data_IF_832662678621
#
_entry.id   IF_832662678621
#
_cell.length_a   1.000
_cell.length_b   1.000
_cell.length_c   1.000
_cell.angle_alpha   90.00
_cell.angle_beta   90.00
_cell.angle_gamma   90.00
#
_symmetry.space_group_name_H-M   'P 1'
#
loop_
_entity.id
_entity.type
_entity.pdbx_description
1 polymer ?
#
# COMPACT_ATOMS: atom_id res chain seq x y z
N UNK A 1 -25.14 -35.42 -51.25
CA UNK A 1 -25.19 -36.36 -49.73
C UNK A 1 -24.38 -35.44 -48.65
N UNK A 2 -25.09 -34.13 -47.95
CA UNK A 2 -25.39 -34.24 -46.51
C UNK A 2 -24.17 -34.11 -45.82
N UNK A 3 -24.12 -32.80 -44.97
CA UNK A 3 -24.77 -32.40 -44.65
C UNK A 3 -23.42 -30.72 -44.14
N UNK A 4 -23.91 -29.48 -43.98
CA UNK A 4 -24.64 -29.26 -43.33
C UNK A 4 -24.43 -28.85 -41.51
N UNK A 5 -24.25 -27.14 -41.53
CA UNK A 5 -24.05 -26.77 -40.63
C UNK A 5 -22.61 -27.38 -38.99
N UNK A 6 -22.04 -25.78 -38.62
CA UNK A 6 -22.89 -24.62 -38.00
C UNK A 6 -21.79 -23.59 -38.26
N UNK A 7 -21.96 -22.80 -38.89
CA UNK A 7 -21.31 -21.48 -38.13
C UNK A 7 -21.28 -21.34 -36.37
N UNK A 8 -20.06 -21.20 -35.73
CA UNK A 8 -19.82 -20.97 -34.74
C UNK A 8 -20.29 -19.42 -34.22
N UNK A 9 -21.85 -19.15 -33.95
CA UNK A 9 -21.68 -17.98 -33.91
C UNK A 9 -21.35 -17.23 -32.27
N UNK A 10 -19.99 -16.47 -33.10
CA UNK A 10 -19.54 -15.31 -32.09
C UNK A 10 -20.98 -14.72 -31.15
N UNK A 11 -20.59 -15.21 -29.72
CA UNK A 11 -21.73 -14.46 -28.94
C UNK A 11 -21.10 -13.16 -28.60
N UNK A 12 -21.69 -11.67 -29.52
CA UNK A 12 -21.26 -10.42 -28.61
C UNK A 12 -21.49 -10.82 -27.39
N UNK A 13 -21.15 -10.89 -25.98
CA UNK A 13 -21.32 -10.78 -24.76
C UNK A 13 -21.85 -8.97 -24.87
N UNK A 14 -22.88 -8.92 -24.81
CA UNK A 14 -23.85 -7.86 -24.77
C UNK A 14 -23.64 -6.90 -23.21
N UNK A 15 -23.03 -6.12 -23.86
CA UNK A 15 -22.53 -4.57 -22.70
C UNK A 15 -23.37 -3.81 -22.26
N UNK A 16 -24.43 -4.01 -22.27
CA UNK A 16 -25.39 -2.69 -22.63
C UNK A 16 -27.07 -2.89 -21.44
N UNK A 17 -26.30 -3.33 -20.20
CA UNK A 17 -27.15 -3.32 -18.82
C UNK A 17 -25.96 -3.15 -17.50
N UNK A 18 -25.53 -2.32 -17.93
CA UNK A 18 -24.86 -1.48 -16.62
C UNK A 18 -25.55 -0.31 -16.05
N UNK A 19 -26.90 -0.54 -16.12
CA UNK A 19 -27.49 0.81 -15.60
C UNK A 19 -27.63 0.36 -14.13
N UNK A 20 -27.04 0.90 -13.46
CA UNK A 20 -27.04 0.62 -11.85
C UNK A 20 -28.23 1.49 -11.49
N UNK A 21 -29.69 1.20 -11.14
CA UNK A 21 -30.13 2.10 -10.05
C UNK A 21 -29.40 2.24 -9.02
N UNK A 22 -29.07 3.71 -9.29
CA UNK A 22 -28.33 4.25 -8.34
C UNK A 22 -29.70 4.96 -7.22
N UNK A 23 -30.07 3.94 -6.38
CA UNK A 23 -31.13 4.43 -5.22
C UNK A 23 -31.38 3.25 -4.46
N UNK A 24 -30.47 2.04 -4.43
CA UNK A 24 -31.00 1.21 -3.08
C UNK A 24 -30.10 1.92 -2.02
N UNK A 25 -31.08 1.90 -0.79
CA UNK A 25 -30.24 2.71 0.49
C UNK A 25 -29.56 0.85 1.01
N UNK A 26 -29.48 -0.17 0.62
CA UNK A 26 -28.42 -1.50 0.79
C UNK A 26 -27.06 -1.11 -0.17
N UNK A 27 -27.08 -0.30 -0.70
CA UNK A 27 -25.57 0.18 -1.28
C UNK A 27 -25.10 1.18 -0.97
N UNK A 28 -25.67 2.13 -0.47
CA UNK A 28 -25.38 3.45 0.93
C UNK A 28 -25.11 2.67 2.00
N UNK A 29 -25.68 1.76 2.46
CA UNK A 29 -25.61 0.74 3.54
C UNK A 29 -24.04 -0.07 3.58
N UNK A 30 -24.21 -0.34 2.19
CA UNK A 30 -22.44 -1.20 2.17
C UNK A 30 -21.57 -0.53 1.76
N UNK A 31 -21.53 0.83 0.91
CA UNK A 31 -20.39 1.91 1.06
C UNK A 31 -20.22 2.13 2.54
N UNK A 32 -21.04 2.26 3.68
CA UNK A 32 -20.95 2.88 5.08
C UNK A 32 -20.12 1.93 6.03
N UNK A 33 -20.67 0.33 5.69
CA UNK A 33 -20.30 -0.44 6.25
C UNK A 33 -18.36 -1.12 6.24
N UNK A 34 -18.06 -1.25 4.62
CA UNK A 34 -16.53 -1.37 4.04
C UNK A 34 -15.88 -0.22 4.08
N UNK A 35 -16.67 1.40 3.44
CA UNK A 35 -16.18 2.37 3.85
C UNK A 35 -15.66 3.20 4.97
N UNK A 36 -16.40 3.38 6.02
CA UNK A 36 -16.04 3.86 7.09
C UNK A 36 -14.91 3.38 8.15
N UNK A 37 -14.55 1.51 8.10
CA UNK A 37 -13.85 1.42 9.02
C UNK A 37 -12.49 2.13 8.06
N UNK A 38 -12.19 1.76 6.81
CA UNK A 38 -11.23 2.51 5.53
C UNK A 38 -10.71 3.77 6.01
N UNK A 39 -11.97 4.40 6.17
CA UNK A 39 -11.82 6.41 6.42
C UNK A 39 -11.14 6.05 7.93
N UNK A 40 -11.69 5.72 8.87
CA UNK A 40 -11.39 5.95 10.25
C UNK A 40 -9.96 5.19 10.76
N UNK A 41 -9.38 4.20 9.65
CA UNK A 41 -8.04 4.05 9.94
C UNK A 41 -7.07 4.57 8.45
N UNK A 42 -7.33 5.09 7.81
CA UNK A 42 -6.93 6.69 6.67
C UNK A 42 -6.59 7.66 7.98
N UNK A 43 -7.53 7.76 8.95
CA UNK A 43 -7.66 9.68 9.46
C UNK A 43 -6.39 9.17 10.96
N UNK A 44 -6.69 7.77 11.21
CA UNK A 44 -5.58 7.12 12.49
C UNK A 44 -4.39 7.22 12.15
N UNK A 45 -3.69 6.61 10.86
CA UNK A 45 -2.77 6.36 10.29
C UNK A 45 -1.91 8.29 9.71
N UNK A 46 -3.24 8.99 9.31
CA UNK A 46 -2.30 10.27 9.23
C UNK A 46 -2.00 10.97 10.69
N UNK A 47 -3.40 10.89 11.49
CA UNK A 47 -2.85 11.47 13.11
C UNK A 47 -1.61 11.10 13.40
N UNK A 48 -0.94 9.51 13.32
CA UNK A 48 -0.05 8.94 13.90
C UNK A 48 1.36 9.61 13.33
N UNK A 49 1.17 9.86 11.89
CA UNK A 49 2.23 10.74 11.15
C UNK A 49 2.49 11.58 11.59
N UNK A 50 1.49 12.58 11.72
CA UNK A 50 1.59 13.50 12.53
C UNK A 50 2.24 14.31 14.17
N UNK A 51 1.34 13.39 14.68
CA UNK A 51 2.29 12.87 16.00
C UNK A 51 3.58 12.22 16.35
N UNK A 52 4.13 11.19 14.99
CA UNK A 52 5.63 11.31 15.27
C UNK A 52 6.44 12.27 14.88
N UNK A 53 5.92 13.30 13.92
CA UNK A 53 6.56 14.68 13.76
C UNK A 53 6.91 15.32 14.95
N UNK A 54 5.48 15.91 15.45
CA UNK A 54 5.20 16.46 16.85
C UNK A 54 6.18 15.89 17.93
N UNK A 55 6.31 14.74 18.21
CA UNK A 55 6.89 14.24 19.53
C UNK A 55 8.28 14.55 19.00
N UNK A 56 8.88 14.33 17.87
CA UNK A 56 10.37 14.45 17.81
C UNK A 56 10.70 16.17 17.36
N UNK A 57 9.60 16.74 17.33
CA UNK A 57 9.86 18.50 16.91
C UNK A 57 10.21 19.15 18.35
N UNK A 58 9.97 18.52 19.67
CA UNK A 58 10.41 19.08 20.95
C UNK A 58 11.82 18.50 21.11
N UNK A 59 12.27 17.92 20.16
CA UNK A 59 14.16 17.59 20.68
C UNK A 59 15.27 18.34 20.45
N UNK A 60 14.78 19.32 19.40
CA UNK A 60 15.30 20.04 18.75
C UNK A 60 15.58 20.32 17.18
N UNK A 61 16.06 21.34 16.55
CA UNK A 61 15.91 21.46 15.04
C UNK A 61 16.91 20.63 14.26
N UNK A 62 18.22 19.91 15.01
CA UNK A 62 18.90 18.97 14.58
C UNK A 62 18.16 17.71 14.52
N UNK A 63 17.25 17.22 15.29
CA UNK A 63 16.08 15.99 15.29
C UNK A 63 15.08 16.35 14.38
N UNK A 64 14.35 17.57 13.94
CA UNK A 64 13.65 18.03 12.89
C UNK A 64 14.16 17.45 11.63
N UNK A 65 15.45 18.03 11.66
CA UNK A 65 16.23 17.92 9.94
C UNK A 65 16.43 16.31 9.71
N UNK A 66 16.79 15.24 10.85
CA UNK A 66 16.51 14.27 10.68
C UNK A 66 15.37 13.45 9.99
N UNK A 67 13.96 13.62 10.92
CA UNK A 67 12.92 13.28 10.59
C UNK A 67 12.73 13.71 9.00
N UNK A 68 12.74 14.71 8.60
CA UNK A 68 12.78 15.07 7.41
C UNK A 68 13.30 14.47 6.44
N UNK A 69 14.32 13.98 6.52
CA UNK A 69 14.91 13.12 5.79
C UNK A 69 14.89 11.27 5.76
N UNK A 70 14.62 10.91 7.22
CA UNK A 70 13.91 9.52 7.12
C UNK A 70 12.15 9.81 6.41
N UNK A 71 11.82 10.90 6.80
CA UNK A 71 10.47 10.52 5.72
C UNK A 71 10.23 10.78 4.12
N UNK A 72 11.51 10.99 3.42
CA UNK A 72 11.60 10.80 2.09
C UNK A 72 12.31 9.40 2.07
N UNK A 73 12.88 8.78 2.57
CA UNK A 73 13.05 7.38 2.36
C UNK A 73 11.89 6.76 2.90
N UNK A 74 11.11 6.58 3.59
CA UNK A 74 9.48 6.01 4.20
C UNK A 74 9.03 6.51 3.17
N UNK A 75 8.84 7.41 2.78
CA UNK A 75 7.46 7.71 1.73
C UNK A 75 8.13 6.99 -0.01
N UNK A 76 9.19 6.38 0.01
CA UNK A 76 9.61 5.58 -1.35
C UNK A 76 9.05 4.27 -1.37
N UNK A 77 9.92 3.96 0.20
CA UNK A 77 9.38 2.48 0.71
C UNK A 77 8.08 2.11 0.76
N UNK A 78 7.02 3.35 0.95
CA UNK A 78 5.70 3.48 1.30
C UNK A 78 5.20 3.07 -0.27
N UNK A 79 5.08 3.83 -0.84
CA UNK A 79 5.14 3.62 -2.76
C UNK A 79 5.25 2.17 -3.18
N UNK A 80 6.36 1.78 -2.72
CA UNK A 80 6.84 0.76 -3.05
C UNK A 80 6.23 -0.67 -2.71
N UNK A 81 5.72 -0.30 -0.66
CA UNK A 81 4.64 -1.35 -0.29
C UNK A 81 3.03 -1.71 -0.69
N UNK A 82 2.45 -0.30 -0.91
CA UNK A 82 1.63 0.07 -1.58
C UNK A 82 1.25 -0.52 -2.97
N UNK A 83 2.42 -0.42 -4.05
CA UNK A 83 2.15 -1.02 -5.06
C UNK A 83 1.98 -2.63 -5.00
N UNK A 84 3.00 -3.36 -3.94
CA UNK A 84 3.22 -4.90 -3.74
C UNK A 84 1.48 -5.09 -3.24
N UNK A 85 0.95 -4.43 -2.20
CA UNK A 85 -0.68 -4.77 -1.63
C UNK A 85 -1.45 -4.41 -2.50
N UNK A 86 -1.48 -3.46 -3.35
CA UNK A 86 -2.63 -3.32 -4.69
C UNK A 86 -2.98 -4.28 -5.03
N UNK A 87 -1.59 -4.59 -6.11
CA UNK A 87 -1.32 -5.74 -6.77
C UNK A 87 -1.78 -6.97 -6.29
N UNK A 88 -1.42 -7.26 -5.17
CA UNK A 88 -1.77 -8.59 -3.91
C UNK A 88 -3.39 -8.50 -3.99
N UNK A 89 -3.67 -7.87 -3.61
CA UNK A 89 -5.57 -7.34 -3.42
C UNK A 89 -6.22 -7.55 -4.38
N UNK A 90 -5.68 -7.04 -5.99
CA UNK A 90 -6.29 -7.53 -6.72
C UNK A 90 -6.50 -8.91 -7.18
N UNK A 91 -5.25 -9.57 -7.07
CA UNK A 91 -4.93 -11.23 -7.60
C UNK A 91 -6.13 -11.89 -6.06
N UNK A 92 -6.14 -11.38 -4.87
CA UNK A 92 -6.90 -12.15 -3.73
C UNK A 92 -8.64 -11.45 -4.38
N UNK A 93 -8.90 -10.74 -4.72
CA UNK A 93 -10.25 -10.56 -5.14
C UNK A 93 -10.72 -11.20 -6.34
N UNK A 94 -9.74 -11.25 -7.38
CA UNK A 94 -9.67 -12.39 -8.32
C UNK A 94 -9.99 -14.16 -8.05
N UNK A 95 -9.44 -14.27 -7.76
CA UNK A 95 -9.22 -15.79 -6.93
C UNK A 95 -10.29 -16.14 -6.14
N UNK A 96 -10.90 -15.00 -5.14
CA UNK A 96 -11.56 -15.21 -4.33
C UNK A 96 -13.36 -15.16 -4.96
N UNK A 97 -13.03 -14.00 -6.04
CA UNK A 97 -14.52 -14.13 -6.32
C UNK A 97 -14.55 -15.25 -7.43
N UNK A 98 -13.50 -16.40 -8.15
CA UNK A 98 -13.93 -17.33 -8.57
C UNK A 98 -13.96 -18.54 -7.96
N UNK A 99 -14.01 -18.18 -6.33
CA UNK A 99 -14.46 -19.12 -5.48
C UNK A 99 -13.05 -20.27 -5.28
N UNK A 100 -11.86 -19.69 -5.40
CA UNK A 100 -10.15 -20.57 -5.49
C UNK A 100 -9.40 -20.40 -4.59
N UNK A 101 -10.12 -20.19 -3.40
CA UNK A 101 -9.58 -19.71 -2.13
C UNK A 101 -8.18 -20.23 -1.72
N UNK A 102 -7.46 -21.49 -2.03
CA UNK A 102 -6.25 -22.26 -1.97
C UNK A 102 -5.68 -21.56 -3.07
N UNK A 103 -5.64 -21.09 -3.80
CA UNK A 103 -5.04 -20.24 -4.96
C UNK A 103 -4.51 -18.98 -4.40
N UNK A 104 -5.06 -18.42 -3.25
CA UNK A 104 -4.85 -17.12 -2.85
C UNK A 104 -3.57 -17.17 -1.87
N UNK A 105 -3.26 -18.03 -1.51
CA UNK A 105 -1.93 -18.21 -0.53
C UNK A 105 -0.47 -18.15 -1.08
N UNK A 106 -0.54 -18.72 -2.32
CA UNK A 106 0.61 -18.17 -3.12
C UNK A 106 0.90 -16.67 -3.68
N UNK A 107 -0.24 -15.87 -4.29
CA UNK A 107 0.13 -14.69 -3.98
C UNK A 107 0.57 -13.92 -2.86
N UNK A 108 -0.46 -14.08 -1.95
CA UNK A 108 -0.30 -13.55 -0.27
C UNK A 108 1.10 -14.10 0.27
N UNK A 109 1.59 -15.10 -0.09
CA UNK A 109 3.31 -16.16 0.54
C UNK A 109 4.22 -14.96 -0.29
N UNK A 110 3.99 -14.46 -1.37
CA UNK A 110 4.82 -14.04 -2.35
C UNK A 110 4.80 -12.55 -1.76
N UNK A 111 3.81 -11.80 -1.65
CA UNK A 111 3.92 -10.77 -1.28
C UNK A 111 4.55 -10.16 0.55
N UNK A 112 4.10 -10.86 1.35
CA UNK A 112 4.85 -11.16 2.17
C UNK A 112 6.28 -11.51 2.09
N UNK A 113 6.67 -12.42 1.60
CA UNK A 113 8.10 -12.48 1.44
C UNK A 113 8.73 -11.21 0.70
N UNK A 114 8.75 -11.01 -0.14
CA UNK A 114 8.84 -9.36 -0.87
C UNK A 114 9.07 -8.37 -0.08
N UNK A 115 7.87 -8.27 1.18
CA UNK A 115 7.66 -7.47 1.76
C UNK A 115 8.86 -7.17 2.68
N UNK A 116 8.98 -8.62 3.63
CA UNK A 116 9.68 -8.88 4.42
C UNK A 116 11.41 -8.42 3.98
N UNK A 117 11.29 -9.30 2.48
CA UNK A 117 12.52 -8.90 1.99
C UNK A 117 13.10 -7.57 1.39
N UNK A 118 12.38 -6.35 1.58
CA UNK A 118 12.52 -4.77 1.30
C UNK A 118 12.67 -3.97 2.64
N UNK A 119 11.99 -4.52 3.84
CA UNK A 119 11.89 -4.33 4.78
C UNK A 119 12.80 -4.31 5.78
N UNK A 120 12.85 -6.15 5.75
CA UNK A 120 14.45 -6.39 6.71
C UNK A 120 15.24 -5.42 6.44
N UNK A 121 15.90 -5.85 5.39
CA UNK A 121 17.22 -4.96 5.17
C UNK A 121 16.87 -3.24 5.44
N UNK A 122 16.39 -2.76 4.90
CA UNK A 122 15.66 -1.12 5.65
C UNK A 122 16.08 -1.21 7.17
N UNK A 123 15.50 -1.94 7.68
CA UNK A 123 15.16 -1.75 8.89
C UNK A 123 16.52 -2.27 9.58
N UNK A 124 17.14 -3.37 9.67
CA UNK A 124 18.50 -3.43 9.37
C UNK A 124 19.70 -2.83 9.48
N UNK A 125 19.68 -1.71 8.20
CA UNK A 125 20.15 -0.95 8.17
C UNK A 125 19.62 0.25 8.62
N UNK A 126 18.85 1.03 9.54
CA UNK A 126 18.23 1.85 10.26
C UNK A 126 18.95 1.44 11.61
N UNK A 127 19.04 0.44 11.90
CA UNK A 127 19.43 -0.04 13.23
C UNK A 127 20.84 -0.20 13.35
N UNK A 128 21.86 -0.30 12.62
CA UNK A 128 23.06 -0.76 12.65
C UNK A 128 23.77 0.46 11.69
N UNK A 129 22.90 1.32 11.24
CA UNK A 129 23.56 1.95 10.02
C UNK A 129 23.34 3.38 10.20
N UNK A 130 22.61 3.93 11.14
CA UNK A 130 21.62 5.09 12.05
C UNK A 130 23.33 6.13 11.40
N UNK A 131 24.26 6.25 12.24
CA UNK A 131 25.23 7.39 11.92
C UNK A 131 25.89 7.21 10.07
N UNK A 132 25.90 6.29 9.48
CA UNK A 132 26.06 5.96 8.52
C UNK A 132 25.03 6.74 7.62
N UNK A 133 23.68 6.75 7.13
CA UNK A 133 23.07 7.24 6.58
C UNK A 133 22.89 8.54 6.85
N UNK A 134 22.69 8.84 8.37
CA UNK A 134 22.99 10.56 8.61
C UNK A 134 24.28 11.00 7.41
N UNK A 135 25.68 10.32 7.58
CA UNK A 135 26.59 11.05 7.10
C UNK A 135 26.16 10.72 4.98
N UNK A 136 25.57 9.88 4.85
CA UNK A 136 25.43 9.92 3.29
C UNK A 136 24.26 11.03 2.68
N UNK A 137 23.25 11.09 3.57
CA UNK A 137 21.92 11.86 3.54
C UNK A 137 22.08 13.35 3.53
N UNK A 138 22.90 13.61 4.78
CA UNK A 138 23.42 15.19 4.82
C UNK A 138 24.35 15.26 3.65
N UNK A 139 23.96 16.76 2.78
CA UNK A 139 25.43 17.02 1.93
C UNK A 139 25.28 18.94 2.70
N UNK A 140 24.78 19.16 3.87
CA UNK A 140 25.59 19.96 4.33
C UNK A 140 25.72 20.18 5.59
N UNK A 141 26.69 20.60 6.11
CA UNK A 141 27.08 20.88 7.76
C UNK A 141 26.48 21.53 8.90
N UNK A 142 24.89 21.15 9.00
CA UNK A 142 24.11 21.40 10.18
C UNK A 142 23.93 20.08 11.27
N UNK A 143 24.46 19.16 11.44
CA UNK A 143 24.05 17.93 12.05
C UNK A 143 25.57 17.05 12.84
N UNK A 144 26.34 17.68 12.21
CA UNK A 144 28.15 16.93 12.77
C UNK A 144 28.15 17.68 14.19
N UNK A 145 27.63 18.66 14.63
CA UNK A 145 28.03 19.39 15.88
C UNK A 145 27.22 19.27 17.09
N UNK A 146 25.65 18.97 16.50
CA UNK A 146 24.63 18.78 17.85
C UNK A 146 25.39 17.18 18.59
N UNK A 147 25.94 16.36 18.14
CA UNK A 147 26.36 15.31 18.95
C UNK A 147 27.57 14.95 19.51
N UNK A 148 28.57 16.18 19.72
CA UNK A 148 29.61 16.29 20.41
C UNK A 148 28.92 17.06 21.74
#
# INVERSE_FOLDING_TARGET
MSAGGAAVPARPRSRADLTLPASDHGALRALWELGGPVIFQSLLASTLGLIDTLMVSGVGPAALGGVGLVSRVLFVLSMVLAGLASGTGVLVAQFGGAGRLRAVRGPVAVAVGLGILLTLPMALLSLFGAPWLARLLSPDHAVADAAA
#
